data_IF_836012566082
#
_entry.id   IF_836012566082
#
_cell.length_a   1.000
_cell.length_b   1.000
_cell.length_c   1.000
_cell.angle_alpha   90.00
_cell.angle_beta   90.00
_cell.angle_gamma   90.00
#
_symmetry.space_group_name_H-M   'P 1'
#
loop_
_entity.id
_entity.type
_entity.pdbx_description
1 polymer ?
#
# COMPACT_ATOMS: atom_id res chain seq x y z
N UNK A 1 25.22 -6.39 -4.62
CA UNK A 1 24.51 -6.33 -5.92
C UNK A 1 23.05 -6.73 -6.16
N UNK A 2 21.99 -6.25 -5.70
CA UNK A 2 20.89 -7.31 -5.49
C UNK A 2 20.63 -8.22 -6.07
N UNK A 3 20.27 -9.64 -6.25
CA UNK A 3 19.96 -10.48 -7.29
C UNK A 3 18.53 -10.32 -8.01
N UNK A 4 17.82 -9.56 -7.61
CA UNK A 4 16.29 -9.39 -8.65
C UNK A 4 16.79 -7.94 -9.99
N UNK A 5 16.72 -8.90 -10.63
CA UNK A 5 16.99 -8.62 -12.26
C UNK A 5 15.82 -7.56 -12.44
N UNK A 6 16.24 -6.33 -13.63
CA UNK A 6 14.64 -5.73 -13.79
C UNK A 6 13.52 -6.39 -14.73
N UNK A 7 13.49 -7.42 -15.17
CA UNK A 7 12.84 -8.23 -15.84
C UNK A 7 12.17 -8.93 -14.74
N UNK A 8 12.32 -9.39 -13.80
CA UNK A 8 11.57 -10.31 -13.09
C UNK A 8 11.16 -9.20 -12.30
N UNK A 9 10.93 -8.02 -12.04
CA UNK A 9 9.90 -6.82 -11.27
C UNK A 9 9.13 -6.20 -12.05
N UNK A 10 9.42 -6.34 -13.85
CA UNK A 10 8.74 -6.12 -14.59
C UNK A 10 6.95 -7.30 -14.32
N UNK A 11 7.38 -8.37 -14.47
CA UNK A 11 6.62 -9.76 -14.75
C UNK A 11 5.90 -9.58 -12.86
N UNK A 12 6.43 -9.08 -11.65
CA UNK A 12 5.81 -8.93 -10.72
C UNK A 12 4.52 -7.89 -10.40
N UNK A 13 4.41 -6.70 -11.33
CA UNK A 13 3.68 -6.02 -11.62
C UNK A 13 2.12 -6.64 -11.74
N UNK A 14 1.77 -7.28 -13.01
CA UNK A 14 0.65 -7.06 -13.03
C UNK A 14 -0.60 -8.20 -11.92
N UNK A 15 0.34 -9.00 -11.30
CA UNK A 15 -0.19 -10.02 -10.56
C UNK A 15 -0.07 -9.12 -9.18
N UNK A 16 0.76 -8.21 -8.90
CA UNK A 16 0.48 -7.50 -7.55
C UNK A 16 -0.27 -6.21 -7.56
N UNK A 17 -0.63 -6.00 -9.08
CA UNK A 17 -2.01 -4.48 -9.40
C UNK A 17 -3.34 -5.37 -8.97
N UNK A 18 -3.35 -6.76 -9.72
CA UNK A 18 -4.43 -7.33 -9.40
C UNK A 18 -4.61 -7.88 -7.91
N UNK A 19 -3.58 -8.05 -7.45
CA UNK A 19 -3.55 -8.27 -5.63
C UNK A 19 -4.33 -7.11 -4.95
N UNK A 20 -4.09 -6.09 -5.23
CA UNK A 20 -4.21 -4.62 -4.90
C UNK A 20 -5.91 -4.30 -4.99
N UNK A 21 -6.22 -4.34 -6.26
CA UNK A 21 -7.45 -4.56 -7.09
C UNK A 21 -8.71 -4.93 -6.08
N UNK A 22 -8.49 -6.42 -5.71
CA UNK A 22 -9.36 -7.33 -5.09
C UNK A 22 -8.98 -7.09 -3.62
N UNK A 23 -8.09 -6.37 -3.04
CA UNK A 23 -7.79 -6.42 -1.38
C UNK A 23 -8.83 -5.21 -1.24
N UNK A 24 -8.80 -4.33 -2.21
CA UNK A 24 -9.48 -2.80 -2.24
C UNK A 24 -11.03 -2.85 -2.28
N UNK A 25 -11.68 -4.09 -2.69
CA UNK A 25 -12.88 -4.12 -3.04
C UNK A 25 -13.38 -4.57 -1.36
N UNK A 26 -12.55 -5.22 -0.40
CA UNK A 26 -12.39 -5.34 0.86
C UNK A 26 -13.17 -3.99 1.81
N UNK A 27 -11.90 -3.06 1.06
CA UNK A 27 -12.21 -1.64 2.01
C UNK A 27 -13.68 -1.03 1.34
N UNK A 28 -14.07 -1.22 0.43
CA UNK A 28 -15.22 -0.62 -0.31
C UNK A 28 -16.57 -1.69 -0.13
N UNK A 29 -16.25 -2.80 0.08
CA UNK A 29 -17.87 -3.24 0.96
C UNK A 29 -18.10 -2.92 2.29
N UNK A 30 -16.81 -2.74 2.88
CA UNK A 30 -16.95 -2.14 4.54
C UNK A 30 -17.60 -0.62 4.31
N UNK A 31 -17.32 0.20 4.03
CA UNK A 31 -16.99 1.65 3.56
C UNK A 31 -19.18 1.17 3.11
N UNK A 32 -19.04 0.60 2.71
CA UNK A 32 -20.86 0.44 1.82
C UNK A 32 -21.68 -0.18 2.85
N UNK A 33 -21.28 -1.25 4.01
CA UNK A 33 -21.49 -2.10 5.07
C UNK A 33 -22.10 -0.89 6.05
N UNK A 34 -21.45 0.26 5.85
CA UNK A 34 -21.77 1.73 6.91
C UNK A 34 -21.62 1.07 8.35
N UNK A 35 -20.19 1.29 8.68
CA UNK A 35 -19.55 0.98 9.67
C UNK A 35 -20.51 2.12 10.75
N UNK A 36 -21.59 1.72 11.28
CA UNK A 36 -21.33 2.21 12.72
C UNK A 36 -20.19 2.16 13.80
N UNK A 37 -19.84 3.48 13.82
CA UNK A 37 -18.83 3.53 15.13
C UNK A 37 -19.92 3.34 16.57
N UNK A 38 -20.71 2.09 16.60
CA UNK A 38 -21.10 1.26 18.08
C UNK A 38 -19.76 1.37 18.60
N UNK A 39 -19.49 2.18 19.65
CA UNK A 39 -18.42 2.44 20.78
C UNK A 39 -19.45 1.11 21.51
N UNK A 40 -19.13 -0.10 21.22
CA UNK A 40 -19.28 -1.66 21.87
C UNK A 40 -18.64 -2.38 21.61
N UNK A 41 -17.18 -2.97 22.20
CA UNK A 41 -16.58 -3.53 23.08
C UNK A 41 -15.72 -2.88 22.35
N UNK A 42 -14.24 -3.57 23.20
CA UNK A 42 -12.40 -3.84 22.72
C UNK A 42 -12.23 -4.07 21.45
N UNK A 43 -13.13 -4.39 20.17
CA UNK A 43 -12.59 -4.39 18.67
C UNK A 43 -12.87 -3.33 17.81
N UNK A 44 -11.89 -2.42 17.71
CA UNK A 44 -12.04 -1.20 16.27
C UNK A 44 -12.42 -2.05 15.48
N UNK A 45 -13.55 -1.96 14.62
CA UNK A 45 -14.05 -2.52 13.06
C UNK A 45 -12.81 -2.23 12.21
N UNK A 46 -12.43 -0.83 11.88
CA UNK A 46 -11.35 -0.84 11.15
C UNK A 46 -10.03 -1.82 11.51
N UNK A 47 -9.78 -2.36 12.46
CA UNK A 47 -9.30 -3.13 12.79
C UNK A 47 -9.55 -4.61 11.98
N UNK A 48 -10.88 -4.71 12.16
CA UNK A 48 -10.87 -6.08 11.28
C UNK A 48 -10.76 -5.76 9.71
N UNK A 49 -10.68 -4.62 9.07
CA UNK A 49 -10.65 -4.14 7.68
C UNK A 49 -9.45 -4.42 7.67
N UNK A 50 -8.44 -3.69 8.31
CA UNK A 50 -6.97 -4.17 8.22
C UNK A 50 -6.89 -4.93 8.59
N UNK A 51 -7.11 -6.01 9.11
CA UNK A 51 -6.20 -7.34 9.26
C UNK A 51 -7.28 -8.39 8.35
N UNK A 52 -8.22 -7.87 7.61
CA UNK A 52 -9.02 -8.27 6.29
C UNK A 52 -7.84 -8.65 4.78
N UNK A 53 -7.48 -7.09 5.04
CA UNK A 53 -7.14 -6.41 4.03
C UNK A 53 -5.24 -7.12 3.51
N UNK A 54 -4.70 -6.83 5.29
CA UNK A 54 -3.33 -7.85 5.44
C UNK A 54 -3.30 -9.02 5.03
N UNK A 55 -4.16 -9.88 5.56
CA UNK A 55 -4.44 -11.44 5.45
C UNK A 55 -4.06 -11.39 4.05
N UNK A 56 -5.39 -11.28 3.53
CA UNK A 56 -5.60 -11.10 1.47
C UNK A 56 -4.14 -11.22 1.08
N UNK A 57 -3.18 -10.06 0.50
CA UNK A 57 -2.02 -9.43 0.70
C UNK A 57 -1.15 -10.65 0.57
N UNK A 58 -0.55 -10.83 2.12
CA UNK A 58 0.07 -11.34 2.53
C UNK A 58 -0.19 -12.68 2.20
N UNK A 59 -1.15 -13.32 1.97
CA UNK A 59 -1.53 -14.69 1.96
C UNK A 59 -0.92 -15.35 -0.10
N UNK A 60 -1.87 -13.98 -0.81
CA UNK A 60 -0.80 -13.62 -2.10
C UNK A 60 0.57 -13.44 -2.26
N UNK A 61 0.84 -12.62 -2.04
CA UNK A 61 2.68 -12.25 -1.89
C UNK A 61 3.26 -13.48 -1.49
N UNK A 62 3.16 -14.52 -0.16
CA UNK A 62 3.45 -15.59 0.13
C UNK A 62 3.85 -16.66 -0.93
N UNK A 63 2.63 -16.69 -1.63
CA UNK A 63 2.67 -17.64 -2.99
C UNK A 63 3.23 -17.33 -4.10
N UNK A 64 2.91 -15.57 -4.78
CA UNK A 64 3.54 -15.27 -5.85
C UNK A 64 5.63 -15.21 -5.70
N UNK A 65 5.77 -14.72 -4.17
CA UNK A 65 7.45 -14.56 -3.96
C UNK A 65 7.94 -15.62 -2.85
N UNK A 66 7.80 -17.22 -2.82
CA UNK A 66 7.97 -17.86 -2.08
C UNK A 66 9.71 -17.48 -1.78
N UNK A 67 10.20 -17.27 -0.01
CA UNK A 67 11.29 -17.02 0.17
C UNK A 67 11.26 -15.80 0.59
N UNK A 68 10.85 -14.54 -0.11
CA UNK A 68 10.99 -13.18 0.47
C UNK A 68 10.22 -12.97 1.73
N UNK A 69 10.69 -11.90 2.52
CA UNK A 69 10.11 -11.52 3.89
C UNK A 69 9.27 -10.87 3.72
N UNK A 70 8.08 -10.44 4.54
CA UNK A 70 6.89 -9.70 4.44
C UNK A 70 6.85 -9.18 6.16
N UNK A 71 7.48 -7.46 6.02
CA UNK A 71 6.86 -6.57 6.71
C UNK A 71 5.62 -6.18 6.64
N UNK A 72 4.60 -6.26 7.68
CA UNK A 72 3.01 -5.52 7.61
C UNK A 72 2.81 -5.13 9.04
N UNK A 73 2.40 -3.63 8.91
CA UNK A 73 2.48 -2.97 10.14
C UNK A 73 1.33 -3.66 11.41
N UNK A 74 0.38 -4.99 11.68
CA UNK A 74 0.51 -5.78 12.84
C UNK A 74 0.80 -6.95 12.99
N UNK A 75 1.81 -6.67 12.39
CA UNK A 75 3.02 -8.10 12.49
C UNK A 75 4.48 -7.61 13.06
N UNK A 76 4.53 -8.15 14.36
CA UNK A 76 6.12 -7.68 15.17
C UNK A 76 6.87 -8.51 13.93
N UNK A 77 7.69 -7.96 13.24
CA UNK A 77 8.87 -8.91 12.89
C UNK A 77 9.94 -8.33 13.79
N UNK A 78 10.83 -9.52 14.54
CA UNK A 78 11.86 -9.45 15.26
C UNK A 78 13.22 -9.57 13.88
N UNK A 79 13.56 -7.72 13.66
CA UNK A 79 14.25 -7.43 13.04
C UNK A 79 14.14 -7.65 11.76
N UNK A 80 14.20 -6.92 10.68
CA UNK A 80 13.87 -7.42 8.98
C UNK A 80 15.57 -8.03 8.57
N UNK A 81 15.06 -8.73 8.20
CA UNK A 81 16.19 -10.01 7.35
C UNK A 81 17.01 -8.92 6.27
N UNK A 82 17.80 -8.46 7.04
CA UNK A 82 18.89 -7.47 5.87
C UNK A 82 19.44 -8.51 4.39
N UNK A 83 18.91 -9.34 4.60
CA UNK A 83 19.61 -10.48 3.55
C UNK A 83 18.80 -10.50 2.44
N UNK A 84 17.51 -10.20 2.31
CA UNK A 84 16.74 -10.95 1.59
C UNK A 84 15.65 -9.89 1.11
N UNK A 85 14.71 -10.06 0.00
CA UNK A 85 13.92 -9.11 -0.73
C UNK A 85 13.32 -9.06 0.48
N UNK A 86 12.21 -8.19 0.89
CA UNK A 86 10.97 -7.62 2.15
C UNK A 86 10.02 -6.91 0.87
N UNK A 87 8.91 -7.87 1.46
CA UNK A 87 7.82 -6.82 0.97
C UNK A 87 6.73 -5.65 2.71
N UNK A 88 6.99 -4.61 2.23
CA UNK A 88 6.47 -3.88 3.37
C UNK A 88 5.01 -3.01 2.57
N UNK A 89 4.10 -3.94 4.04
CA UNK A 89 2.50 -3.41 3.81
C UNK A 89 1.99 -2.32 4.83
N UNK A 90 1.43 -1.36 4.14
CA UNK A 90 0.28 -1.44 5.10
C UNK A 90 -1.15 -1.22 4.55
N UNK A 91 -1.66 -1.76 5.39
CA UNK A 91 -3.10 -2.41 4.27
C UNK A 91 -4.42 -1.69 4.56
N UNK A 92 -4.06 -0.20 5.06
CA UNK A 92 -4.82 0.28 5.38
C UNK A 92 -4.29 1.86 5.66
N UNK A 93 -3.55 2.73 4.92
CA UNK A 93 -3.03 4.49 5.37
C UNK A 93 -4.49 5.11 5.21
N UNK A 94 -4.37 5.79 6.36
CA UNK A 94 -5.62 6.79 6.03
C UNK A 94 -6.36 6.02 7.01
N UNK A 95 -6.66 5.05 7.90
CA UNK A 95 -7.43 4.70 9.00
C UNK A 95 -8.50 6.01 9.34
N UNK A 96 -8.17 6.77 9.84
CA UNK A 96 -8.68 7.90 10.60
C UNK A 96 -9.50 8.38 9.22
N UNK A 97 -9.26 8.18 8.34
CA UNK A 97 -10.27 8.95 7.21
C UNK A 97 -11.34 7.66 6.58
N UNK A 98 -11.16 6.48 6.89
CA UNK A 98 -11.75 5.27 6.90
C UNK A 98 -12.69 5.53 7.77
N UNK A 99 -12.59 5.82 8.85
CA UNK A 99 -14.08 5.54 10.27
C UNK A 99 -14.29 6.95 9.90
N UNK A 100 -13.99 8.08 9.63
CA UNK A 100 -14.52 9.16 9.10
C UNK A 100 -15.14 9.06 7.76
N UNK A 101 -15.51 8.23 7.00
CA UNK A 101 -16.14 8.26 5.40
C UNK A 101 -15.42 9.30 4.96
N UNK A 102 -14.30 9.52 5.01
CA UNK A 102 -13.48 10.78 4.13
C UNK A 102 -13.25 10.14 2.63
N UNK A 103 -13.23 8.73 2.26
CA UNK A 103 -12.58 8.36 0.98
C UNK A 103 -11.50 8.68 0.45
N UNK A 104 -10.34 8.47 1.61
CA UNK A 104 -9.02 9.50 1.35
C UNK A 104 -8.10 8.22 2.45
N UNK A 105 -8.34 6.55 1.87
CA UNK A 105 -7.31 5.49 2.35
C UNK A 105 -6.81 5.14 1.32
N UNK A 106 -6.01 4.16 1.55
CA UNK A 106 -5.52 3.55 1.02
C UNK A 106 -3.97 2.61 0.68
N UNK A 107 -4.20 1.77 0.17
CA UNK A 107 -3.12 0.40 0.75
C UNK A 107 -1.76 0.81 -0.06
N UNK A 108 -0.65 0.59 0.87
CA UNK A 108 0.10 0.90 0.19
C UNK A 108 1.43 0.18 0.27
N UNK A 109 2.05 -0.73 -0.63
CA UNK A 109 3.11 -1.60 -0.72
C UNK A 109 4.04 -1.06 -1.69
N UNK A 110 5.47 -1.88 -0.64
CA UNK A 110 6.57 -1.92 -1.24
C UNK A 110 7.36 -3.00 -1.39
N UNK A 111 8.16 -3.50 -1.97
CA UNK A 111 9.36 -4.10 -2.04
C UNK A 111 10.31 -3.64 -2.13
N UNK A 112 11.39 -3.81 -1.30
CA UNK A 112 12.71 -3.60 -1.05
C UNK A 112 13.48 -4.28 -1.16
N UNK A 113 15.23 -4.46 -0.87
CA UNK A 113 16.08 -5.64 -1.29
C UNK A 113 17.26 -4.71 -0.87
N UNK A 114 17.72 -4.81 0.85
CA UNK A 114 18.87 -4.04 1.45
C UNK A 114 18.40 -2.65 1.57
N UNK A 115 18.91 -1.63 1.07
CA UNK A 115 18.68 -0.33 1.11
C UNK A 115 17.98 0.59 0.34
N UNK A 116 17.88 -0.63 -0.76
CA UNK A 116 16.90 0.11 -2.22
C UNK A 116 15.39 -0.66 -2.42
N UNK A 117 14.26 0.49 -2.66
CA UNK A 117 13.05 0.27 -2.83
C UNK A 117 12.89 -0.11 -4.18
N UNK A 118 12.76 -1.07 -4.63
CA UNK A 118 13.03 -1.63 -6.21
C UNK A 118 10.97 -1.37 -6.66
N UNK A 119 9.90 -1.83 -5.95
CA UNK A 119 9.00 -1.39 -6.64
C UNK A 119 8.06 -0.63 -5.66
N UNK A 120 7.21 0.11 -5.85
CA UNK A 120 5.91 0.82 -5.21
C UNK A 120 4.74 1.39 -5.57
N UNK A 121 3.38 0.64 -4.55
CA UNK A 121 2.43 0.59 -5.05
C UNK A 121 1.98 1.63 -4.00
N UNK A 122 0.64 2.69 -4.72
CA UNK A 122 -0.70 3.00 -3.74
C UNK A 122 -1.47 3.03 -4.39
N UNK A 123 -2.68 2.19 -3.67
CA UNK A 123 -3.85 2.06 -4.40
C UNK A 123 -5.25 2.60 -3.36
N UNK A 124 -5.15 3.75 -4.31
CA UNK A 124 -6.71 4.28 -3.51
C UNK A 124 -8.20 3.59 -4.46
N UNK A 125 -8.87 2.81 -3.62
CA UNK A 125 -9.75 1.94 -3.64
C UNK A 125 -11.02 3.40 -4.27
N UNK A 126 -11.54 4.47 -3.56
CA UNK A 126 -12.36 5.02 -3.90
C UNK A 126 -12.28 5.45 -4.89
N UNK A 127 -11.44 6.12 -5.91
CA UNK A 127 -11.24 6.80 -6.99
C UNK A 127 -10.41 5.56 -7.80
N UNK A 128 -10.74 4.24 -8.14
CA UNK A 128 -9.96 3.34 -8.68
C UNK A 128 -8.43 3.72 -9.12
N UNK A 129 -7.46 4.51 -8.08
CA UNK A 129 -6.38 5.05 -8.56
C UNK A 129 -5.40 3.91 -8.24
N UNK A 130 -4.72 3.67 -8.49
CA UNK A 130 -3.39 2.78 -9.06
C UNK A 130 -1.70 3.63 -9.34
N UNK A 131 -1.38 4.07 -8.29
CA UNK A 131 0.11 4.66 -8.89
C UNK A 131 1.08 3.20 -8.51
N UNK A 132 1.89 3.29 -9.00
CA UNK A 132 2.94 1.89 -9.62
C UNK A 132 4.21 2.64 -9.57
N UNK A 133 5.22 2.29 -9.24
CA UNK A 133 7.10 2.96 -9.62
C UNK A 133 7.44 1.44 -9.38
N UNK A 134 8.44 1.43 -10.80
CA UNK A 134 9.77 0.61 -11.02
C UNK A 134 10.68 1.28 -10.58
N UNK A 135 11.72 1.20 -10.22
CA UNK A 135 13.15 1.80 -10.00
C UNK A 135 13.88 1.80 -10.90
N UNK A 136 13.77 3.34 -11.57
CA UNK A 136 14.94 3.45 -13.14
C UNK A 136 13.38 3.85 -14.22
N UNK A 137 12.13 3.18 -13.74
CA UNK A 137 11.21 3.15 -14.76
C UNK A 137 10.32 4.36 -14.70
N UNK A 138 10.37 4.96 -13.57
CA UNK A 138 9.24 6.13 -13.15
C UNK A 138 8.13 5.34 -13.25
N UNK A 139 6.83 6.61 -12.52
CA UNK A 139 6.01 6.06 -12.18
C UNK A 139 4.67 6.29 -13.04
N UNK A 140 3.66 5.32 -13.38
CA UNK A 140 2.70 5.32 -13.40
C UNK A 140 0.94 5.12 -12.47
N UNK A 141 0.29 5.77 -13.15
CA UNK A 141 -1.24 5.60 -12.50
C UNK A 141 -1.95 5.14 -13.68
N UNK A 142 -2.38 4.30 -13.04
CA UNK A 142 -3.43 3.45 -13.80
C UNK A 142 -2.65 2.88 -15.13
N UNK A 143 -1.40 2.52 -15.51
CA UNK A 143 -0.81 2.51 -16.33
C UNK A 143 -0.11 3.42 -17.37
N UNK A 144 -0.91 4.90 -16.75
CA UNK A 144 -0.57 5.37 -18.11
C UNK A 144 0.39 6.54 -16.95
N UNK A 145 2.05 6.57 -17.77
CA UNK A 145 2.97 7.38 -17.22
C UNK A 145 2.73 8.63 -16.31
N UNK A 146 3.14 9.04 -15.42
CA UNK A 146 2.88 10.67 -14.30
C UNK A 146 4.16 11.33 -14.30
N UNK A 147 4.44 12.31 -13.96
CA UNK A 147 5.30 12.89 -13.49
C UNK A 147 4.74 13.73 -12.29
N UNK A 148 6.09 14.05 -11.67
CA UNK A 148 5.97 15.61 -10.70
C UNK A 148 5.75 16.90 -11.44
N UNK A 149 4.69 18.14 -11.04
CA UNK A 149 4.81 19.67 -11.34
C UNK A 149 6.32 19.87 -11.03
N UNK A 150 6.26 20.49 -12.48
CA UNK A 150 7.47 21.33 -12.48
C UNK A 150 7.74 22.49 -11.70
N UNK A 151 6.88 22.83 -10.87
CA UNK A 151 7.00 24.23 -10.19
C UNK A 151 8.27 23.89 -8.94
N UNK A 152 8.87 24.57 -9.22
CA UNK A 152 10.70 24.83 -8.68
C UNK A 152 10.61 25.97 -7.48
N UNK A 153 9.42 26.59 -7.19
CA UNK A 153 9.18 28.15 -6.47
C UNK A 153 8.10 27.88 -5.62
N UNK A 154 8.39 27.60 -3.90
CA UNK A 154 7.37 27.67 -3.13
C UNK A 154 6.29 28.34 -3.39
N UNK A 155 6.47 29.90 -3.32
CA UNK A 155 5.72 30.92 -3.70
C UNK A 155 4.39 30.35 -4.17
N UNK A 156 4.89 29.52 -5.39
CA UNK A 156 4.02 29.13 -6.52
C UNK A 156 3.59 27.88 -6.71
N UNK A 157 3.57 27.10 -5.37
CA UNK A 157 3.30 25.43 -5.15
C UNK A 157 1.76 25.43 -4.40
N UNK A 158 1.38 24.82 -4.45
CA UNK A 158 0.49 24.06 -3.36
C UNK A 158 0.58 23.63 -2.27
N UNK A 159 0.63 23.46 -1.18
CA UNK A 159 1.20 22.53 -0.16
C UNK A 159 -0.24 21.70 0.58
N UNK A 160 0.71 20.37 0.87
CA UNK A 160 -0.54 19.78 1.88
C UNK A 160 0.37 19.18 2.49
N UNK A 161 -0.12 19.54 4.42
CA UNK A 161 0.37 18.47 5.33
C UNK A 161 -0.17 18.30 6.21
N UNK A 162 -0.40 17.36 6.82
CA UNK A 162 -0.78 16.53 8.26
C UNK A 162 -0.38 16.79 9.25
N UNK A 163 -1.32 17.67 10.22
CA UNK A 163 -1.08 17.98 11.54
C UNK A 163 -1.47 17.01 12.88
N UNK A 164 -1.29 15.71 12.08
CA UNK A 164 -1.98 14.70 13.05
C UNK A 164 -2.07 14.66 14.42
N UNK A 165 -2.60 15.43 15.24
CA UNK A 165 -2.19 15.10 16.65
C UNK A 165 -2.52 14.11 17.70
N UNK A 166 -1.62 13.10 17.31
CA UNK A 166 -1.94 11.67 18.36
C UNK A 166 -1.29 12.65 19.64
#
# INVERSE_FOLDING_TARGET
MSPLHDCILEELVAPVQDFLRSAGQLILAAEEAGFEIEKKSDKNYVTEVDLAVQKQIVDQLANLTPGFAIMAEEEDLDDPVRDQPVWILDPVDGTTNLMRHNQHSAISLALADGDEVLLGFVYNPFLDELFTAIRGQGVTLNDRPVRASSIDHLKDSLISFGTNPY
#
